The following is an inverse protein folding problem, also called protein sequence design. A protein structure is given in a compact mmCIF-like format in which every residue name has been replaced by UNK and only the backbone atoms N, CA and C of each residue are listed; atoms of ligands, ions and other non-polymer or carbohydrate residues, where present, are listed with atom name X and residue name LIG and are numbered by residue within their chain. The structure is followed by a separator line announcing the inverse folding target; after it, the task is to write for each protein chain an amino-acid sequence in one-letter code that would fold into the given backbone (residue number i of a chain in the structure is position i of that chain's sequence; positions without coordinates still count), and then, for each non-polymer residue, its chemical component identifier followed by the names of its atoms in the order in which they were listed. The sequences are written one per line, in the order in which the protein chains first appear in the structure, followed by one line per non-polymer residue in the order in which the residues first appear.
data_IF_564391649256
#
_entry.id   IF_564391649256
#
_cell.length_a   1.000
_cell.length_b   1.000
_cell.length_c   1.000
_cell.angle_alpha   90.00
_cell.angle_beta   90.00
_cell.angle_gamma   90.00
#
_symmetry.space_group_name_H-M   'P 1'
#
loop_
_entity.id
_entity.type
_entity.pdbx_description
1 polymer ?
#
# COMPACT_ATOMS: atom_id res chain seq x y z
N UNK A 1 -16.64 -9.63 -8.52
CA UNK A 1 -17.41 -10.59 -9.61
C UNK A 1 -17.06 -12.35 -8.89
N UNK A 2 -17.65 -12.98 -9.24
CA UNK A 2 -17.38 -14.31 -9.43
C UNK A 2 -16.11 -14.78 -10.44
N UNK A 3 -16.07 -14.40 -11.57
CA UNK A 3 -14.78 -14.52 -12.52
C UNK A 3 -13.91 -13.74 -11.91
N UNK A 4 -13.41 -13.04 -10.79
CA UNK A 4 -12.56 -12.29 -9.95
C UNK A 4 -11.68 -12.83 -9.42
N UNK A 5 -12.54 -13.54 -8.37
CA UNK A 5 -12.72 -14.87 -7.25
C UNK A 5 -11.74 -15.79 -7.74
N UNK A 6 -12.70 -16.66 -8.88
CA UNK A 6 -12.07 -18.01 -10.07
C UNK A 6 -10.85 -17.79 -10.25
N UNK A 7 -10.38 -16.26 -10.85
CA UNK A 7 -9.15 -16.10 -11.73
C UNK A 7 -8.52 -15.90 -10.18
N UNK A 8 -8.33 -15.24 -9.42
CA UNK A 8 -6.92 -15.10 -8.18
C UNK A 8 -7.26 -16.45 -7.36
N UNK A 9 -8.05 -17.56 -7.46
CA UNK A 9 -7.63 -19.10 -7.04
C UNK A 9 -7.07 -19.32 -7.86
N UNK A 10 -7.06 -19.70 -8.91
CA UNK A 10 -6.71 -20.62 -10.53
C UNK A 10 -5.15 -19.77 -10.42
N UNK A 11 -4.94 -18.55 -9.92
CA UNK A 11 -3.73 -18.32 -9.93
C UNK A 11 -2.29 -18.51 -9.19
N UNK A 12 -3.06 -18.77 -7.74
CA UNK A 12 -2.77 -19.54 -7.16
C UNK A 12 -1.48 -20.77 -7.23
N UNK A 13 -1.85 -21.04 -8.18
CA UNK A 13 -1.66 -22.70 -8.89
C UNK A 13 -0.37 -22.32 -9.10
N UNK A 14 0.17 -21.25 -9.88
CA UNK A 14 0.85 -21.00 -10.50
C UNK A 14 1.03 -21.08 -12.49
N UNK A 15 0.08 -21.64 -12.90
CA UNK A 15 -0.52 -22.04 -13.84
C UNK A 15 -0.48 -21.07 -15.18
N UNK A 16 0.55 -20.95 -16.01
CA UNK A 16 0.59 -19.73 -16.68
C UNK A 16 -0.31 -19.16 -18.05
N UNK A 17 -1.07 -20.64 -18.27
CA UNK A 17 -2.23 -20.20 -18.98
C UNK A 17 -3.10 -19.78 -18.07
N UNK A 18 -3.10 -19.36 -16.51
CA UNK A 18 -4.15 -18.67 -16.06
C UNK A 18 -3.89 -16.82 -16.21
N UNK A 19 -2.43 -16.90 -16.36
CA UNK A 19 -2.20 -15.63 -16.39
C UNK A 19 -2.53 -15.08 -18.14
N UNK A 20 -2.58 -16.20 -19.03
CA UNK A 20 -3.10 -15.21 -20.22
C UNK A 20 -4.47 -15.19 -20.11
N UNK A 21 -5.28 -15.83 -19.90
CA UNK A 21 -6.73 -15.66 -19.32
C UNK A 21 -7.22 -14.34 -18.45
N UNK A 22 -5.92 -13.89 -17.52
CA UNK A 22 -6.14 -13.04 -16.96
C UNK A 22 -5.36 -11.97 -17.54
N UNK A 23 -4.53 -11.64 -18.87
CA UNK A 23 -4.47 -10.69 -19.58
C UNK A 23 -5.68 -10.83 -20.38
N UNK A 24 -5.96 -11.24 -20.62
CA UNK A 24 -7.44 -11.48 -22.25
C UNK A 24 -8.54 -10.83 -21.16
N UNK A 25 -8.79 -11.16 -20.13
CA UNK A 25 -10.15 -10.24 -19.31
C UNK A 25 -9.53 -8.74 -19.33
N UNK A 26 -8.55 -8.53 -18.40
CA UNK A 26 -7.85 -6.96 -18.77
C UNK A 26 -8.10 -6.70 -19.93
N UNK A 27 -7.84 -6.99 -21.27
CA UNK A 27 -7.37 -5.96 -21.92
C UNK A 27 -9.31 -6.44 -22.79
N UNK A 28 -10.48 -7.05 -22.87
CA UNK A 28 -11.59 -7.04 -23.25
C UNK A 28 -12.37 -6.95 -23.22
N UNK A 29 -12.53 -7.04 -21.13
CA UNK A 29 -13.83 -6.26 -20.40
C UNK A 29 -13.77 -4.95 -20.77
N UNK A 30 -15.24 -4.72 -20.46
CA UNK A 30 -15.36 -3.24 -20.84
C UNK A 30 -16.07 -2.80 -19.12
N UNK A 31 -15.79 -3.86 -18.19
CA UNK A 31 -16.20 -3.59 -16.33
C UNK A 31 -14.49 -3.16 -15.76
N UNK A 32 -14.64 -2.04 -15.36
CA UNK A 32 -13.48 -1.43 -14.28
C UNK A 32 -13.47 -2.19 -13.53
N UNK A 33 -14.15 -2.95 -12.83
CA UNK A 33 -13.87 -3.68 -11.70
C UNK A 33 -13.41 -5.43 -12.29
N UNK A 34 -14.06 -5.80 -13.08
CA UNK A 34 -12.69 -7.25 -13.88
C UNK A 34 -11.94 -6.74 -14.20
N UNK A 35 -11.28 -5.76 -14.82
CA UNK A 35 -10.27 -4.78 -15.27
C UNK A 35 -9.38 -5.26 -14.51
N UNK A 36 -9.85 -4.66 -13.06
CA UNK A 36 -9.17 -4.29 -12.10
C UNK A 36 -8.80 -5.49 -11.29
N UNK A 37 -9.96 -6.46 -11.30
CA UNK A 37 -9.89 -7.69 -10.86
C UNK A 37 -8.17 -8.32 -11.57
N UNK A 38 -8.47 -8.71 -12.80
CA UNK A 38 -7.41 -9.54 -13.63
C UNK A 38 -5.79 -8.63 -13.42
N UNK A 39 -5.85 -7.04 -13.43
CA UNK A 39 -4.70 -6.44 -12.82
C UNK A 39 -3.48 -7.00 -11.61
N UNK A 40 -5.24 -7.02 -10.68
CA UNK A 40 -4.27 -7.68 -9.28
C UNK A 40 -3.81 -8.67 -9.95
N UNK A 41 -4.39 -9.64 -10.38
CA UNK A 41 -4.09 -10.86 -10.46
C UNK A 41 -2.82 -11.02 -11.04
N UNK A 42 -2.27 -10.18 -12.26
CA UNK A 42 -1.16 -10.14 -13.28
C UNK A 42 -0.11 -9.97 -12.42
N UNK A 43 -0.40 -8.21 -11.30
CA UNK A 43 0.66 -8.08 -10.92
C UNK A 43 0.81 -8.56 -9.41
N UNK A 44 -0.09 -8.96 -8.66
CA UNK A 44 0.50 -10.07 -6.93
C UNK A 44 1.16 -11.74 -7.48
N UNK A 45 1.42 -11.64 -8.46
CA UNK A 45 1.60 -13.04 -9.23
C UNK A 45 2.65 -12.87 -10.08
N UNK A 46 3.38 -11.64 -10.17
CA UNK A 46 4.81 -11.07 -10.99
C UNK A 46 4.48 -11.83 -11.87
N UNK A 47 3.25 -12.11 -13.00
CA UNK A 47 3.16 -12.36 -14.41
C UNK A 47 4.05 -11.35 -15.42
N UNK A 48 4.60 -12.29 -16.51
CA UNK A 48 5.07 -11.41 -17.39
C UNK A 48 4.80 -10.33 -18.08
N UNK A 49 3.28 -10.38 -18.38
CA UNK A 49 1.95 -9.97 -18.30
C UNK A 49 1.85 -8.65 -17.81
N UNK A 50 2.33 -8.62 -16.38
CA UNK A 50 2.34 -7.53 -15.16
C UNK A 50 2.24 -5.97 -16.02
N UNK A 51 3.78 -6.01 -16.06
CA UNK A 51 4.42 -4.89 -16.38
C UNK A 51 3.36 -3.95 -17.68
N UNK A 52 3.31 -4.69 -18.81
CA UNK A 52 2.52 -4.10 -19.85
C UNK A 52 0.87 -3.67 -19.58
N UNK A 53 0.21 -4.36 -18.67
CA UNK A 53 -1.07 -4.01 -18.23
C UNK A 53 -1.03 -2.69 -17.46
N UNK A 54 0.20 -2.93 -16.46
CA UNK A 54 0.14 -1.76 -15.75
C UNK A 54 0.32 -0.32 -16.31
N UNK A 55 1.79 -0.30 -17.64
CA UNK A 55 1.52 0.44 -18.19
C UNK A 55 0.30 1.20 -19.04
N UNK A 56 -0.30 -0.20 -19.78
CA UNK A 56 -1.49 0.61 -20.30
C UNK A 56 -2.78 0.75 -19.84
N UNK A 57 -2.79 0.64 -18.25
CA UNK A 57 -3.86 0.95 -17.55
C UNK A 57 -3.39 2.36 -16.86
N UNK A 58 -1.88 2.80 -16.58
CA UNK A 58 -1.95 4.38 -16.49
C UNK A 58 -2.57 4.40 -17.93
N UNK A 59 -1.51 4.47 -18.84
CA UNK A 59 -1.83 5.18 -19.91
C UNK A 59 -3.45 5.89 -19.69
N UNK A 60 -4.26 4.97 -20.16
CA UNK A 60 -5.46 5.15 -20.41
C UNK A 60 -6.37 5.75 -19.31
N UNK A 61 -6.36 5.60 -18.29
CA UNK A 61 -6.36 5.89 -16.85
C UNK A 61 -6.20 6.90 -15.86
N UNK A 62 -5.09 7.48 -16.06
CA UNK A 62 -4.33 8.60 -15.08
C UNK A 62 -5.23 9.52 -14.81
N UNK A 63 -5.60 10.20 -15.66
CA UNK A 63 -6.70 11.20 -15.41
C UNK A 63 -7.69 11.21 -15.01
N UNK A 64 -8.22 9.88 -14.54
CA UNK A 64 -9.34 9.22 -13.63
C UNK A 64 -8.88 9.36 -12.20
N UNK A 65 -9.61 10.05 -11.43
CA UNK A 65 -8.83 10.17 -9.75
C UNK A 65 -8.55 8.54 -9.55
N UNK A 66 -9.44 8.29 -9.26
CA UNK A 66 -10.20 6.39 -8.36
C UNK A 66 -9.06 5.79 -9.15
N UNK A 67 -9.13 5.45 -10.79
CA UNK A 67 -8.53 4.78 -11.11
C UNK A 67 -7.22 4.85 -10.86
N UNK A 68 -6.42 6.01 -11.06
CA UNK A 68 -5.05 5.99 -10.57
C UNK A 68 -4.73 5.96 -9.15
N UNK A 69 -5.50 6.11 -8.12
CA UNK A 69 -5.81 5.15 -6.52
C UNK A 69 -5.79 3.66 -6.66
N UNK A 70 -6.51 3.51 -7.67
CA UNK A 70 -6.44 1.92 -7.69
C UNK A 70 -4.68 1.09 -8.07
N UNK A 71 -4.19 2.10 -9.45
CA UNK A 71 -3.27 1.54 -10.32
C UNK A 71 -1.89 1.89 -8.89
N UNK A 72 -1.88 2.92 -7.97
CA UNK A 72 -0.79 2.76 -6.76
C UNK A 72 -1.40 1.62 -5.62
N UNK A 73 -2.57 1.71 -5.23
CA UNK A 73 -2.74 0.72 -4.18
C UNK A 73 -2.84 -0.71 -4.93
N UNK A 74 -2.80 -1.23 -6.08
CA UNK A 74 -2.91 -2.63 -6.63
C UNK A 74 -1.19 -2.85 -6.65
N UNK A 75 0.09 -2.34 -6.80
CA UNK A 75 0.83 -2.26 -6.23
C UNK A 75 1.76 -2.07 -5.18
N UNK A 76 1.44 -1.18 -4.58
CA UNK A 76 1.55 -1.29 -2.90
C UNK A 76 0.95 -2.17 -2.23
N UNK A 77 0.16 -3.08 -2.53
CA UNK A 77 -0.50 -4.33 -1.67
C UNK A 77 -0.02 -5.69 -2.41
N UNK A 78 0.69 -5.62 -3.37
CA UNK A 78 1.31 -6.86 -3.80
C UNK A 78 2.26 -7.61 -2.82
N UNK A 79 1.87 -8.53 -2.56
CA UNK A 79 2.67 -9.49 -1.50
C UNK A 79 3.65 -9.71 -1.74
N UNK A 80 4.71 -9.41 -3.06
CA UNK A 80 5.92 -9.50 -3.42
C UNK A 80 6.39 -7.81 -3.58
N UNK A 81 5.73 -7.20 -3.06
CA UNK A 81 6.15 -5.72 -2.87
C UNK A 81 7.93 -5.83 -1.87
N UNK A 82 8.39 -5.06 -2.68
CA UNK A 82 9.82 -4.49 -1.59
C UNK A 82 9.45 -3.14 -1.38
N UNK A 83 10.83 -2.58 -0.86
CA UNK A 83 11.33 -1.07 -0.46
C UNK A 83 11.09 -0.33 -1.69
N UNK A 84 11.81 -1.19 -2.24
CA UNK A 84 12.23 -0.07 -3.97
C UNK A 84 10.37 0.04 -4.49
N UNK A 85 9.76 -0.88 -4.14
CA UNK A 85 8.69 -0.55 -4.94
C UNK A 85 7.62 0.29 -4.40
N UNK A 86 7.64 0.70 -2.86
CA UNK A 86 6.80 1.84 -2.32
C UNK A 86 7.92 2.93 -2.46
N UNK A 87 8.89 3.29 -2.60
CA UNK A 87 9.68 4.15 -3.35
C UNK A 87 9.87 4.80 -4.30
N UNK A 88 9.77 3.97 -5.62
CA UNK A 88 9.03 4.00 -6.79
C UNK A 88 7.37 5.03 -6.80
N UNK A 89 7.01 4.05 -6.16
CA UNK A 89 5.59 4.96 -5.89
C UNK A 89 5.34 6.10 -5.38
N UNK A 90 6.15 6.18 -4.11
CA UNK A 90 6.51 7.95 -3.49
C UNK A 90 7.09 8.54 -4.32
N UNK A 91 7.99 8.83 -5.08
CA UNK A 91 8.33 9.21 -6.24
C UNK A 91 7.88 9.10 -7.55
N UNK A 92 6.75 8.84 -8.11
CA UNK A 92 6.03 9.10 -9.20
C UNK A 92 5.41 10.16 -9.37
N UNK A 93 5.70 10.70 -9.98
CA UNK A 93 5.09 12.27 -10.76
C UNK A 93 3.73 12.71 -10.74
N UNK A 94 3.04 11.52 -9.88
CA UNK A 94 1.25 11.53 -9.88
C UNK A 94 1.35 11.33 -8.15
N UNK A 95 2.09 10.88 -7.53
CA UNK A 95 2.44 10.63 -6.24
C UNK A 95 1.92 11.80 -5.57
N UNK A 96 0.47 12.20 -5.01
CA UNK A 96 0.76 13.60 -4.36
C UNK A 96 0.19 13.95 -2.91
N UNK A 97 1.35 14.45 -2.22
CA UNK A 97 0.64 14.54 -0.64
C UNK A 97 0.17 14.99 0.10
N UNK A 98 -0.51 16.39 -1.03
CA UNK A 98 -1.70 17.22 -0.90
C UNK A 98 -3.05 16.29 -1.15
N UNK A 99 -2.76 14.75 -2.16
CA UNK A 99 -4.00 14.54 -2.04
C UNK A 99 -4.49 13.07 -1.35
N UNK A 100 -5.34 13.41 -0.01
CA UNK A 100 -5.57 12.25 0.98
C UNK A 100 -6.06 10.49 0.44
N UNK A 101 -6.23 10.42 -0.95
CA UNK A 101 -6.77 9.20 -1.25
C UNK A 101 -5.41 8.87 -2.27
N UNK A 102 -4.67 9.62 -2.57
CA UNK A 102 -3.64 9.15 -2.53
C UNK A 102 -2.70 8.53 -1.98
N UNK A 103 -2.57 9.27 -0.65
CA UNK A 103 -1.39 8.84 0.11
C UNK A 103 -2.32 7.57 0.71
N UNK A 104 -3.59 7.61 0.90
CA UNK A 104 -4.14 6.06 1.63
C UNK A 104 -4.51 5.09 0.40
N UNK A 105 -3.73 5.45 -0.85
CA UNK A 105 -3.89 4.16 -1.76
C UNK A 105 -2.55 3.14 -1.77
N UNK A 106 -1.57 4.13 -1.71
CA UNK A 106 0.28 3.45 -1.20
C UNK A 106 0.09 3.01 0.36
N UNK A 107 -0.28 4.23 0.80
CA UNK A 107 -0.47 3.47 2.68
C UNK A 107 -1.07 2.20 2.99
N UNK A 108 -2.54 2.77 2.69
CA UNK A 108 -3.43 1.37 2.46
C UNK A 108 -2.97 0.37 2.06
N UNK A 109 -2.64 0.23 0.90
CA UNK A 109 -1.68 -1.09 0.23
C UNK A 109 -0.87 -1.33 0.77
N UNK A 110 0.18 -0.81 1.54
CA UNK A 110 1.69 -1.47 1.76
C UNK A 110 0.88 -2.34 3.80
N UNK A 111 -0.14 -1.00 4.39
CA UNK A 111 -0.85 -1.86 5.30
C UNK A 111 -1.40 -3.27 5.30
N UNK A 112 -2.17 -3.30 4.16
CA UNK A 112 -2.70 -4.47 3.66
C UNK A 112 -1.88 -5.84 3.98
N UNK A 113 -0.48 -5.45 3.90
CA UNK A 113 0.17 -6.33 3.96
C UNK A 113 1.15 -6.78 5.16
N UNK A 114 0.70 -7.33 5.97
CA UNK A 114 1.50 -7.46 7.83
C UNK A 114 3.22 -7.51 7.55
N UNK A 115 3.43 -8.77 6.26
CA UNK A 115 4.91 -8.83 6.69
C UNK A 115 5.72 -7.58 5.81
N UNK A 116 5.16 -6.90 4.92
CA UNK A 116 5.71 -5.75 4.32
C UNK A 116 5.58 -4.51 5.17
N UNK A 117 4.71 -4.55 5.81
CA UNK A 117 4.53 -3.42 7.40
C UNK A 117 5.94 -3.50 8.00
N UNK A 118 5.88 -4.62 8.36
CA UNK A 118 7.05 -4.37 9.52
C UNK A 118 8.00 -4.89 9.01
N UNK A 119 8.65 -5.55 7.83
CA UNK A 119 9.75 -5.94 7.17
C UNK A 119 10.50 -4.46 6.60
N UNK A 120 9.88 -3.66 5.89
CA UNK A 120 10.53 -1.88 5.75
C UNK A 120 9.82 -1.18 5.34
N UNK A 121 8.12 -1.14 6.30
CA UNK A 121 7.50 -0.21 6.07
C UNK A 121 6.80 0.64 7.35
N UNK A 122 7.64 0.46 8.20
CA UNK A 122 7.77 1.54 9.37
C UNK A 122 8.37 2.53 9.24
N UNK A 123 9.06 2.79 8.75
CA UNK A 123 9.87 4.30 8.32
C UNK A 123 8.99 4.98 7.32
N UNK A 124 8.41 4.26 6.38
CA UNK A 124 7.05 4.82 5.92
C UNK A 124 5.87 5.57 6.65
N UNK A 125 5.62 5.21 7.17
CA UNK A 125 4.29 5.31 8.52
C UNK A 125 4.79 6.64 9.15
N UNK A 126 5.62 6.42 10.04
CA UNK A 126 6.80 7.10 10.93
C UNK A 126 6.71 8.65 10.39
N UNK A 127 7.24 9.05 9.10
CA UNK A 127 7.82 10.01 8.32
C UNK A 127 6.37 10.74 7.67
N UNK A 128 5.32 9.90 7.30
CA UNK A 128 4.14 10.07 6.97
C UNK A 128 3.41 10.77 7.87
N UNK A 129 3.50 9.89 9.12
CA UNK A 129 3.15 10.88 10.05
C UNK A 129 3.63 11.86 10.91
N UNK A 130 4.54 12.08 10.48
CA UNK A 130 5.34 13.38 10.80
C UNK A 130 5.32 14.35 9.80
N UNK A 131 5.11 13.60 8.67
CA UNK A 131 4.68 15.10 7.32
C UNK A 131 3.09 15.97 8.08
N UNK A 132 2.18 14.98 7.98
CA UNK A 132 0.89 15.42 8.04
C UNK A 132 0.67 15.58 9.29
N UNK A 133 1.45 15.83 10.49
CA UNK A 133 1.17 16.59 11.83
C UNK A 133 0.73 17.90 11.80
N UNK A 134 1.32 18.87 11.48
CA UNK A 134 0.61 19.99 10.98
C UNK A 134 -0.21 20.16 9.70
N UNK A 135 -0.03 19.16 8.63
CA UNK A 135 -1.37 19.37 7.56
C UNK A 135 -2.49 18.50 7.25
N UNK A 136 -2.58 17.42 7.89
CA UNK A 136 -3.56 16.75 7.99
C UNK A 136 -3.35 15.71 9.10
N UNK A 137 -3.78 16.18 10.32
CA UNK A 137 -2.97 15.28 11.59
C UNK A 137 -4.23 13.88 11.95
N UNK A 138 -5.48 14.14 11.22
CA UNK A 138 -6.39 13.10 11.63
C UNK A 138 -5.92 11.61 10.52
N UNK A 139 -5.24 11.95 9.20
CA UNK A 139 -5.04 11.03 8.32
C UNK A 139 -2.98 10.86 9.19
N UNK A 140 -2.49 11.50 9.79
CA UNK A 140 -1.32 10.81 9.82
C UNK A 140 -1.44 10.10 11.03
N UNK A 141 -2.67 10.58 12.33
CA UNK A 141 -2.58 9.49 13.35
C UNK A 141 -3.47 8.25 12.95
N UNK A 142 -4.17 8.17 12.00
CA UNK A 142 -4.54 7.05 11.25
C UNK A 142 -3.58 5.97 10.88
N UNK A 143 -3.03 6.73 9.72
CA UNK A 143 -1.39 6.02 9.07
C UNK A 143 -0.57 5.47 10.21
N UNK A 144 -0.22 6.32 11.59
CA UNK A 144 0.41 5.51 12.46
C UNK A 144 -0.16 4.74 12.97
N UNK A 145 -1.27 4.35 13.92
CA UNK A 145 -2.43 3.62 14.07
C UNK A 145 -1.72 2.19 13.34
N UNK A 146 -1.08 2.00 12.48
CA UNK A 146 -1.14 1.13 11.63
C UNK A 146 0.21 -0.18 12.43
N UNK A 147 0.77 0.70 12.86
CA UNK A 147 1.92 0.37 14.02
C UNK A 147 1.41 0.30 15.63
N UNK A 148 0.37 0.24 15.48
CA UNK A 148 -0.10 0.21 16.96
C UNK A 148 0.15 -1.46 17.69
N UNK A 149 0.23 -2.31 17.28
CA UNK A 149 0.90 -4.05 17.39
C UNK A 149 2.20 -4.05 17.49
N UNK A 150 3.14 -2.93 17.36
CA UNK A 150 4.98 -3.48 17.68
C UNK A 150 4.81 -3.76 18.52
N UNK A 151 4.04 -3.65 20.11
CA UNK A 151 4.71 -4.68 20.78
C UNK A 151 4.53 -6.42 20.93
N UNK A 152 4.16 -6.67 20.07
CA UNK A 152 3.90 -8.25 19.78
C UNK A 152 4.94 -8.73 19.10
N UNK A 153 6.20 -7.65 18.21
CA UNK A 153 7.25 -8.56 17.48
C UNK A 153 8.13 -9.26 18.62
N UNK A 154 8.90 -10.20 18.04
CA UNK A 154 10.05 -10.28 18.44
C UNK A 154 11.04 -9.00 18.57
N UNK A 155 12.35 -9.40 19.47
CA UNK A 155 13.12 -8.85 19.17
C UNK A 155 14.38 -8.97 18.50
N UNK A 156 15.53 -8.33 17.85
CA UNK A 156 15.32 -7.06 17.93
C UNK A 156 14.21 -5.78 17.14
N UNK A 157 13.76 -6.73 16.57
CA UNK A 157 12.74 -5.73 15.59
C UNK A 157 12.04 -5.06 16.80
N UNK A 158 11.16 -4.99 17.69
CA UNK A 158 10.18 -4.50 18.63
C UNK A 158 11.00 -3.68 19.49
N UNK A 159 12.40 -3.69 19.93
CA UNK A 159 13.17 -2.32 20.25
C UNK A 159 13.34 -1.39 19.29
N UNK A 160 13.88 -2.42 18.17
CA UNK A 160 13.90 -0.63 16.56
C UNK A 160 12.87 0.09 16.47
N UNK A 161 11.62 -0.63 16.39
CA UNK A 161 10.71 0.19 16.22
C UNK A 161 9.90 1.38 17.45
N UNK A 162 10.10 0.73 18.71
CA UNK A 162 9.99 1.69 19.92
C UNK A 162 10.63 2.39 19.78
N UNK A 163 12.38 2.45 19.56
CA UNK A 163 13.19 3.16 19.47
C UNK A 163 12.67 4.50 18.41
N UNK A 164 11.95 4.46 17.00
CA UNK A 164 12.15 4.85 16.17
C UNK A 164 10.53 6.06 16.59
N UNK A 165 9.68 4.87 16.86
CA UNK A 165 8.62 5.63 17.68
C UNK A 165 8.71 6.96 18.54
N UNK A 166 9.54 6.42 19.94
CA UNK A 166 10.21 7.69 20.64
C UNK A 166 10.37 8.63 20.17
N UNK A 167 11.86 8.24 19.25
CA UNK A 167 12.09 9.63 18.20
C UNK A 167 11.55 10.48 17.69
N UNK A 168 9.73 10.53 17.18
CA UNK A 168 9.00 10.93 16.35
C UNK A 168 8.61 11.52 17.38
N UNK A 169 8.38 11.29 19.09
CA UNK A 169 7.50 11.89 20.31
C UNK A 169 7.67 13.57 19.78
N UNK A 170 9.24 14.17 20.20
CA UNK A 170 9.25 15.53 19.99
C UNK A 170 9.13 16.77 18.20
N UNK A 171 9.23 15.43 17.62
CA UNK A 171 8.80 15.90 16.13
C UNK A 171 6.88 16.30 15.90
N UNK A 172 6.39 15.70 16.69
CA UNK A 172 4.84 15.91 16.65
C UNK A 172 4.24 16.99 17.44
N UNK A 173 3.10 17.50 17.31
CA UNK A 173 3.01 19.10 17.87
C UNK A 173 1.47 18.81 17.63
N UNK A 174 0.64 18.25 17.28
CA UNK A 174 -0.49 17.64 16.90
C UNK A 174 -1.42 17.25 18.08
N UNK A 175 -2.28 17.06 18.64
CA UNK A 175 -3.77 16.63 19.20
C UNK A 175 -3.63 15.02 19.14
N UNK A 176 -3.66 14.95 17.64
CA UNK A 176 -3.77 13.41 17.22
C UNK A 176 -3.30 12.69 17.16
N UNK A 177 -2.02 12.79 16.58
CA UNK A 177 -0.61 12.36 16.50
C UNK A 177 -0.13 11.87 17.73
N UNK A 178 0.01 12.98 18.75
CA UNK A 178 0.36 12.71 20.11
C UNK A 178 0.09 12.16 20.95
N UNK A 179 -1.55 12.48 20.99
CA UNK A 179 -2.06 11.23 21.73
C UNK A 179 -2.15 9.88 21.11
N UNK A 180 -2.45 9.68 19.99
CA UNK A 180 -2.12 8.52 19.51
C UNK A 180 -0.50 7.67 19.91
N UNK A 181 0.15 8.64 19.68
CA UNK A 181 2.03 8.03 20.14
C UNK A 181 2.05 7.48 21.03
N UNK A 182 1.17 8.31 22.68
CA UNK A 182 1.66 8.03 23.25
C UNK A 182 0.76 6.68 24.23
N UNK A 183 -0.73 6.97 23.47
CA UNK A 183 -0.80 5.38 23.77
C UNK A 183 -0.71 4.40 23.41
N UNK A 184 0.36 4.53 22.21
CA UNK A 184 0.92 3.09 21.38
C UNK A 184 2.22 2.86 22.50
N UNK A 185 2.81 4.05 23.06
CA UNK A 185 4.33 3.57 24.04
C UNK A 185 3.92 3.45 25.22
N UNK A 186 2.44 3.88 25.20
CA UNK A 186 2.23 3.36 27.24
C UNK A 186 1.67 1.92 26.99
N UNK A 187 2.11 1.09 26.45
CA UNK A 187 1.67 -0.08 26.55
C UNK A 187 2.86 -0.59 27.51
N UNK A 188 2.18 -1.25 28.59
CA UNK A 188 3.13 -1.63 29.34
C UNK A 188 3.13 -3.46 29.33
#
# INVERSE_FOLDING_TARGET
SLKNITLNMLARQGDESVFDLAYTQYQQTGNMSERLGALRVLVWNDAPQAQAALADFYKRFKDEALSLDQWFSIQASNPCATAETIEYLTKHADYDLGTPNRIRAVSGGLAANPVNTWSFGVDHFIELAAYLDEKNPILGSRLLQVLSRWYTLAEPQRSQVQQALKALQPKVKSKNVSETLSSMLNIE
#
